data_IF_797162313228
#
_entry.id   IF_797162313228
#
_cell.length_a   1.000
_cell.length_b   1.000
_cell.length_c   1.000
_cell.angle_alpha   90.00
_cell.angle_beta   90.00
_cell.angle_gamma   90.00
#
_symmetry.space_group_name_H-M   'P 1'
#
loop_
_entity.id
_entity.type
_entity.pdbx_description
1 polymer ?
#
# COMPACT_ATOMS: atom_id res chain seq x y z
N UNK A 1 28.19 -24.07 -10.78
CA UNK A 1 27.49 -25.32 -11.44
C UNK A 1 26.37 -25.62 -11.30
N UNK A 2 25.21 -26.09 -12.15
CA UNK A 2 23.77 -25.60 -11.78
C UNK A 2 22.89 -24.30 -11.12
N UNK A 3 22.95 -23.74 -11.88
CA UNK A 3 22.05 -23.05 -12.11
C UNK A 3 20.49 -23.47 -12.21
N UNK A 4 19.75 -23.20 -11.20
CA UNK A 4 18.12 -23.97 -11.80
C UNK A 4 17.57 -23.14 -12.48
N UNK A 5 16.94 -22.92 -13.46
CA UNK A 5 16.18 -22.40 -13.81
C UNK A 5 14.79 -22.44 -13.20
N UNK A 6 14.11 -21.94 -12.66
CA UNK A 6 12.90 -21.76 -11.70
C UNK A 6 11.83 -21.95 -12.78
N UNK A 7 11.22 -23.32 -13.39
CA UNK A 7 10.33 -23.59 -14.45
C UNK A 7 8.66 -22.78 -13.51
N UNK A 8 8.68 -21.13 -14.08
CA UNK A 8 7.64 -20.64 -14.04
C UNK A 8 6.40 -21.64 -14.12
N UNK A 9 5.20 -21.60 -13.65
CA UNK A 9 4.03 -22.46 -13.96
C UNK A 9 3.88 -21.87 -15.06
N UNK A 10 3.66 -22.47 -16.05
CA UNK A 10 2.84 -22.00 -17.65
C UNK A 10 2.00 -21.81 -17.55
N UNK A 11 0.97 -21.02 -16.71
CA UNK A 11 0.03 -20.64 -17.23
C UNK A 11 -0.20 -18.96 -17.13
N UNK A 12 -0.62 -18.40 -18.25
CA UNK A 12 -0.35 -16.92 -18.20
C UNK A 12 -1.02 -15.97 -17.37
N UNK A 13 -0.45 -14.72 -17.31
CA UNK A 13 -0.96 -13.88 -16.08
C UNK A 13 -2.31 -13.28 -16.91
N UNK A 14 -2.98 -13.29 -15.54
CA UNK A 14 -4.47 -12.23 -15.94
C UNK A 14 -4.82 -11.54 -15.33
N UNK A 15 -3.65 -11.20 -13.82
CA UNK A 15 -4.01 -9.74 -13.03
C UNK A 15 -2.78 -8.92 -12.94
N UNK A 16 -2.80 -7.61 -12.70
CA UNK A 16 -1.39 -7.16 -12.38
C UNK A 16 -2.04 -6.29 -10.83
N UNK A 17 -1.14 -5.72 -10.14
CA UNK A 17 -1.33 -5.18 -9.20
C UNK A 17 -0.03 -4.37 -8.92
N UNK A 18 -0.44 -2.58 -9.61
CA UNK A 18 0.47 -2.03 -9.37
C UNK A 18 0.57 -0.95 -8.23
N UNK A 19 1.60 -1.01 -7.60
CA UNK A 19 2.23 -0.06 -6.69
C UNK A 19 2.14 1.73 -7.17
N UNK A 20 1.74 2.65 -6.82
CA UNK A 20 1.60 4.20 -7.59
C UNK A 20 2.61 5.10 -7.18
N UNK A 21 3.14 5.29 -5.79
CA UNK A 21 3.94 6.13 -5.79
C UNK A 21 5.32 5.75 -6.25
N UNK A 22 6.19 5.85 -7.22
CA UNK A 22 7.40 5.55 -7.29
C UNK A 22 7.31 4.19 -8.51
N UNK A 23 6.05 3.66 -9.03
CA UNK A 23 5.67 2.91 -9.90
C UNK A 23 5.24 3.24 -11.38
N UNK A 24 4.07 4.15 -10.87
CA UNK A 24 3.17 4.44 -12.00
C UNK A 24 3.57 6.15 -12.25
N UNK A 25 3.49 7.31 -10.69
CA UNK A 25 3.90 8.54 -11.00
C UNK A 25 4.91 8.93 -10.25
N UNK A 26 5.18 9.77 -9.87
CA UNK A 26 6.10 10.56 -9.24
C UNK A 26 5.63 12.05 -8.96
N UNK A 27 5.27 12.29 -7.56
CA UNK A 27 4.58 13.95 -7.15
C UNK A 27 3.16 13.99 -8.39
N UNK A 28 3.05 14.95 -9.14
CA UNK A 28 1.81 14.90 -9.79
C UNK A 28 2.11 14.92 -11.23
N UNK A 29 2.95 14.09 -11.71
CA UNK A 29 3.90 13.36 -13.10
C UNK A 29 3.65 11.98 -13.19
N UNK A 30 3.58 11.62 -14.22
CA UNK A 30 3.22 10.02 -14.47
C UNK A 30 4.84 9.98 -15.03
N UNK A 31 5.27 8.51 -14.41
CA UNK A 31 6.55 7.96 -14.65
C UNK A 31 6.44 7.93 -16.71
N UNK A 32 7.59 8.28 -17.18
CA UNK A 32 7.46 7.93 -18.87
C UNK A 32 7.48 6.09 -19.44
N UNK A 33 6.23 6.37 -19.88
CA UNK A 33 6.09 5.30 -20.72
C UNK A 33 5.20 4.30 -19.87
N UNK A 34 5.15 4.58 -18.56
CA UNK A 34 3.89 4.22 -17.29
C UNK A 34 2.63 4.03 -17.82
N UNK A 35 1.91 4.57 -18.83
CA UNK A 35 0.56 5.20 -19.36
C UNK A 35 0.59 4.02 -20.43
N UNK A 36 1.33 3.91 -21.04
CA UNK A 36 1.42 2.86 -22.34
C UNK A 36 1.69 1.58 -21.93
N UNK A 37 2.11 1.10 -20.79
CA UNK A 37 2.42 0.44 -20.22
C UNK A 37 1.11 -0.56 -19.24
N UNK A 38 0.29 0.27 -18.42
CA UNK A 38 -0.45 0.10 -18.02
C UNK A 38 -1.88 -0.47 -19.34
N UNK A 39 -1.79 0.55 -20.38
CA UNK A 39 -2.70 -0.17 -21.29
C UNK A 39 -2.35 -1.31 -22.09
N UNK A 40 -1.03 -2.14 -22.22
CA UNK A 40 -0.67 -2.72 -22.28
C UNK A 40 -0.89 -4.20 -21.45
N UNK A 41 -0.69 -4.21 -20.30
CA UNK A 41 -1.07 -4.70 -19.10
C UNK A 41 -2.68 -4.96 -19.38
N UNK A 42 -3.31 -4.09 -19.57
CA UNK A 42 -5.17 -3.97 -19.99
C UNK A 42 -5.32 -5.25 -20.98
N UNK A 43 -5.16 -4.96 -21.65
CA UNK A 43 -4.76 -5.99 -23.45
C UNK A 43 -4.50 -7.28 -23.25
N UNK A 44 -3.16 -7.10 -22.26
CA UNK A 44 -2.79 -9.27 -22.65
C UNK A 44 -3.15 -9.45 -20.86
N UNK A 45 -3.36 -8.98 -19.92
CA UNK A 45 -3.67 -9.30 -18.36
C UNK A 45 -5.10 -9.21 -17.73
N UNK A 46 -5.92 -8.58 -18.97
CA UNK A 46 -6.93 -8.19 -18.66
C UNK A 46 -7.31 -7.41 -17.19
N UNK A 47 -6.90 -7.77 -15.99
CA UNK A 47 -7.29 -6.99 -14.82
C UNK A 47 -5.95 -5.96 -14.48
N UNK A 48 -6.31 -4.86 -14.25
CA UNK A 48 -5.46 -3.63 -13.27
C UNK A 48 -5.71 -3.39 -12.22
N UNK A 49 -4.99 -3.68 -11.32
CA UNK A 49 -5.31 -2.49 -10.18
C UNK A 49 -4.35 -1.88 -9.38
N UNK A 50 -4.69 -1.20 -8.45
CA UNK A 50 -4.00 -0.29 -8.11
C UNK A 50 -3.90 -0.07 -6.57
N UNK A 51 -2.39 0.09 -6.12
CA UNK A 51 -3.03 -0.38 -5.04
C UNK A 51 -1.50 0.80 -3.96
N UNK A 52 -2.27 1.72 -2.75
CA UNK A 52 -0.96 2.16 -2.33
C UNK A 52 -1.70 2.20 -0.36
N UNK A 53 -0.26 2.36 0.05
CA UNK A 53 0.00 2.72 1.24
C UNK A 53 -0.72 3.92 1.96
N UNK A 54 -0.69 4.79 0.83
CA UNK A 54 -0.78 5.95 1.59
C UNK A 54 -2.71 6.05 1.91
N UNK A 55 -2.90 6.78 3.03
CA UNK A 55 -4.13 7.30 3.42
C UNK A 55 -4.82 8.54 3.04
N UNK A 56 -3.74 8.92 2.85
CA UNK A 56 -4.16 10.36 3.01
C UNK A 56 -5.05 11.40 2.15
N UNK A 57 -5.47 10.37 0.93
CA UNK A 57 -6.41 10.51 -0.26
C UNK A 57 -7.32 9.59 -0.01
N UNK A 58 -8.68 10.01 -0.57
CA UNK A 58 -9.41 8.68 -0.91
C UNK A 58 -9.00 7.91 -2.18
N UNK A 59 -9.90 6.38 -2.28
CA UNK A 59 -10.12 6.10 -3.49
C UNK A 59 -10.39 6.43 -4.67
N UNK A 60 -11.10 7.42 -4.57
CA UNK A 60 -11.66 8.33 -5.48
C UNK A 60 -10.74 9.59 -5.71
N UNK A 61 -10.04 10.33 -5.30
CA UNK A 61 -9.05 11.00 -5.57
C UNK A 61 -7.54 10.51 -6.37
N UNK A 62 -7.76 9.52 -5.83
CA UNK A 62 -6.89 8.41 -6.77
C UNK A 62 -6.59 8.36 -8.33
N UNK A 63 -8.11 7.47 -8.02
CA UNK A 63 -8.95 7.45 -9.31
C UNK A 63 -8.91 8.69 -10.18
N UNK A 64 -9.34 9.73 -9.83
CA UNK A 64 -9.07 11.09 -10.23
C UNK A 64 -8.08 11.76 -10.84
N UNK A 65 -6.56 11.54 -10.29
CA UNK A 65 -5.80 11.62 -10.18
C UNK A 65 -5.08 10.95 -11.23
N UNK A 66 -5.35 9.63 -11.02
CA UNK A 66 -4.85 8.91 -12.75
C UNK A 66 -5.23 9.41 -13.39
N UNK A 67 -7.15 9.09 -13.69
CA UNK A 67 -7.40 9.89 -14.93
C UNK A 67 -7.12 11.21 -15.51
N UNK A 68 -6.46 12.40 -14.51
CA UNK A 68 -6.01 13.59 -14.73
C UNK A 68 -4.38 13.91 -15.50
N UNK A 69 -3.74 12.20 -14.95
CA UNK A 69 -2.73 11.91 -15.73
C UNK A 69 -2.87 10.88 -16.80
N UNK A 70 -3.67 10.74 -17.22
CA UNK A 70 -4.03 10.06 -18.82
C UNK A 70 -4.28 8.64 -18.77
N UNK A 71 -4.39 8.33 -17.12
CA UNK A 71 -4.95 7.13 -16.69
C UNK A 71 -6.07 6.59 -16.80
N UNK A 72 -6.83 5.90 -17.65
CA UNK A 72 -7.99 5.22 -17.00
C UNK A 72 -7.99 4.49 -15.99
N UNK A 73 -8.84 4.82 -15.13
CA UNK A 73 -9.14 4.28 -13.46
C UNK A 73 -10.72 4.74 -13.09
N UNK A 74 -11.42 3.64 -12.54
CA UNK A 74 -12.32 3.91 -11.61
C UNK A 74 -11.85 3.98 -10.33
N UNK A 75 -12.88 3.84 -9.37
CA UNK A 75 -12.85 3.85 -7.52
C UNK A 75 -12.71 2.21 -7.50
N UNK A 76 -13.05 1.43 -8.36
CA UNK A 76 -12.91 0.34 -7.79
C UNK A 76 -11.53 -0.45 -8.27
N UNK A 77 -10.77 -0.15 -9.08
CA UNK A 77 -9.41 -0.50 -9.86
C UNK A 77 -8.61 0.23 -8.33
N UNK A 78 -8.89 0.97 -7.58
CA UNK A 78 -7.92 1.45 -6.54
C UNK A 78 -8.31 0.63 -5.22
N UNK A 79 -7.10 0.73 -4.54
CA UNK A 79 -7.16 -0.05 -3.07
C UNK A 79 -6.20 0.92 -2.45
N UNK A 80 -6.01 1.51 -1.21
CA UNK A 80 -5.60 2.19 -0.08
C UNK A 80 -5.84 1.59 1.27
N UNK A 81 -4.85 1.52 2.01
CA UNK A 81 -4.26 1.61 3.12
C UNK A 81 -5.51 2.08 3.82
N UNK A 82 -6.40 3.43 3.85
CA UNK A 82 -7.32 3.86 4.77
C UNK A 82 -8.41 3.47 4.40
N UNK A 83 -8.77 2.99 3.64
CA UNK A 83 -10.34 2.24 2.85
C UNK A 83 -10.14 0.44 3.56
N UNK A 84 -8.60 0.18 3.89
CA UNK A 84 -8.79 -1.51 4.26
C UNK A 84 -8.46 -1.51 5.42
N UNK A 85 -8.06 -0.63 6.36
CA UNK A 85 -8.47 -0.30 7.77
C UNK A 85 -9.62 0.04 8.33
N UNK A 86 -10.30 1.09 7.26
CA UNK A 86 -11.69 1.11 7.66
C UNK A 86 -12.59 -0.23 7.28
N UNK A 87 -12.65 -1.10 6.58
CA UNK A 87 -12.89 -2.25 6.41
C UNK A 87 -13.03 -3.17 7.53
N UNK A 88 -11.23 -3.62 8.18
CA UNK A 88 -10.81 -3.98 8.77
C UNK A 88 -11.65 -3.47 10.29
N UNK A 89 -11.84 -2.45 10.70
CA UNK A 89 -12.13 -2.27 11.90
C UNK A 89 -13.95 -2.25 11.93
N UNK A 90 -14.77 -2.13 10.69
CA UNK A 90 -16.01 -2.64 10.94
C UNK A 90 -16.22 -3.79 10.87
N UNK A 91 -15.54 -4.65 10.71
CA UNK A 91 -15.55 -5.81 10.82
C UNK A 91 -15.30 -6.78 12.08
N UNK A 92 -14.02 -6.36 12.71
CA UNK A 92 -13.24 -6.86 13.73
C UNK A 92 -14.20 -5.92 14.68
N UNK A 93 -14.63 -4.25 14.96
CA UNK A 93 -14.86 -4.14 16.35
C UNK A 93 -15.85 -2.82 15.98
N UNK A 94 -17.65 -3.37 15.42
CA UNK A 94 -18.74 -2.70 14.43
C UNK A 94 -19.40 -2.01 15.74
N UNK A 95 -18.99 -1.99 16.49
CA UNK A 95 -19.46 -0.80 17.96
C UNK A 95 -18.13 0.08 18.51
N UNK A 96 -17.40 -0.32 17.96
CA UNK A 96 -15.99 0.27 18.32
C UNK A 96 -15.75 2.03 18.04
N UNK A 97 -15.63 2.38 19.02
CA UNK A 97 -15.15 4.53 18.84
C UNK A 97 -14.06 4.48 18.61
N UNK A 98 -13.23 4.81 17.44
CA UNK A 98 -11.69 4.43 16.97
C UNK A 98 -11.79 6.02 17.30
N UNK A 99 -10.44 6.19 18.03
CA UNK A 99 -9.74 7.38 18.15
C UNK A 99 -8.21 6.99 16.99
N UNK A 100 -8.33 7.81 15.86
CA UNK A 100 -7.67 7.98 14.83
C UNK A 100 -7.03 9.43 14.68
N UNK A 101 -5.54 8.88 14.46
CA UNK A 101 -4.31 9.67 14.00
C UNK A 101 -4.37 9.85 12.71
N UNK A 102 -4.63 10.57 12.14
CA UNK A 102 -4.63 10.68 10.71
C UNK A 102 -5.65 11.80 10.14
N UNK A 103 -5.21 11.87 8.72
CA UNK A 103 -6.14 13.63 8.27
C UNK A 103 -7.59 13.04 7.35
N UNK A 104 -8.06 14.17 7.15
CA UNK A 104 -9.70 14.05 7.00
C UNK A 104 -9.61 12.69 5.56
N UNK A 105 -9.13 12.44 4.87
CA UNK A 105 -9.50 11.52 4.25
C UNK A 105 -9.71 9.92 4.34
N UNK A 106 -9.17 9.76 5.63
CA UNK A 106 -9.09 8.79 6.57
C UNK A 106 -10.46 8.67 7.39
N UNK A 107 -10.70 9.72 7.99
CA UNK A 107 -12.09 9.74 9.02
C UNK A 107 -12.94 9.67 7.73
N UNK A 108 -12.83 10.20 6.84
CA UNK A 108 -14.12 9.99 5.77
C UNK A 108 -14.50 8.62 5.17
N UNK A 109 -13.58 7.57 5.25
CA UNK A 109 -13.83 6.44 5.20
C UNK A 109 -13.92 6.11 5.79
N UNK A 110 -13.70 5.71 7.17
CA UNK A 110 -14.51 5.38 8.43
C UNK A 110 -15.56 6.11 8.74
N UNK A 111 -15.94 6.78 8.50
CA UNK A 111 -17.48 7.83 8.31
C UNK A 111 -17.93 6.62 7.48
N UNK A 112 -17.88 6.60 6.33
CA UNK A 112 -18.64 6.07 4.80
C UNK A 112 -18.55 4.63 5.41
N UNK A 113 -17.82 4.18 5.65
CA UNK A 113 -18.02 2.24 6.62
C UNK A 113 -19.01 2.08 7.73
N UNK A 114 -19.29 3.25 8.02
CA UNK A 114 -20.25 3.59 9.73
C UNK A 114 -19.84 3.43 10.82
N UNK A 115 -18.36 3.33 11.04
CA UNK A 115 -17.42 3.64 12.00
C UNK A 115 -17.74 4.83 13.31
N UNK A 116 -17.74 5.15 14.39
CA UNK A 116 -17.99 6.28 14.69
C UNK A 116 -16.06 6.42 15.13
N UNK A 117 -15.78 7.92 15.15
CA UNK A 117 -14.49 8.11 15.36
C UNK A 117 -14.22 9.50 16.15
N UNK A 118 -13.27 9.77 17.11
CA UNK A 118 -12.79 10.71 17.48
C UNK A 118 -11.55 11.16 17.37
N UNK A 119 -11.19 12.22 17.59
CA UNK A 119 -9.84 12.77 17.18
C UNK A 119 -9.50 13.71 18.66
N UNK A 120 -10.48 14.03 19.67
CA UNK A 120 -9.94 14.95 20.87
C UNK A 120 -10.30 14.07 21.89
N UNK A 121 -10.86 12.72 21.75
CA UNK A 121 -11.05 11.91 23.47
C UNK A 121 -10.44 11.05 23.44
N UNK A 122 -10.26 9.98 23.98
CA UNK A 122 -10.22 8.39 24.50
C UNK A 122 -11.33 7.58 23.50
N UNK A 123 -10.70 7.01 22.51
CA UNK A 123 -11.99 5.69 21.84
C UNK A 123 -11.60 4.11 22.64
N UNK A 124 -12.31 3.57 21.91
CA UNK A 124 -11.85 1.90 22.31
C UNK A 124 -10.95 1.10 21.55
N UNK A 125 -10.52 1.88 20.21
CA UNK A 125 -9.02 1.84 19.85
C UNK A 125 -8.62 2.94 19.30
N UNK A 126 -6.84 2.86 19.03
CA UNK A 126 -6.25 3.59 18.22
C UNK A 126 -5.73 3.13 17.25
N UNK A 127 -6.15 3.95 16.21
CA UNK A 127 -5.47 3.72 14.21
C UNK A 127 -4.54 4.91 14.40
N UNK A 128 -3.42 4.90 14.29
CA UNK A 128 -2.31 5.36 13.42
C UNK A 128 -2.38 5.11 12.17
N UNK A 129 -1.67 6.81 11.63
CA UNK A 129 -1.49 6.84 9.92
C UNK A 129 -0.61 8.48 9.47
N UNK A 130 -0.44 8.69 8.65
CA UNK A 130 0.30 9.69 8.36
C UNK A 130 -1.08 10.83 8.95
N UNK A 131 -0.11 11.80 9.65
CA UNK A 131 -1.08 12.65 9.97
C UNK A 131 0.53 13.85 10.00
N UNK A 132 -0.33 15.06 9.14
CA UNK A 132 0.55 16.44 9.20
C UNK A 132 0.56 17.34 10.10
N UNK A 133 -0.56 17.46 11.02
CA UNK A 133 -1.14 18.23 12.18
C UNK A 133 -1.06 17.46 13.65
N UNK A 134 -0.28 16.42 13.16
CA UNK A 134 -0.10 15.36 14.76
C UNK A 134 0.66 15.79 15.52
N UNK A 135 0.50 16.36 16.83
CA UNK A 135 0.36 17.17 18.23
C UNK A 135 0.81 16.34 19.24
N UNK A 136 1.16 17.14 20.12
CA UNK A 136 0.86 16.53 21.53
C UNK A 136 -0.78 16.24 21.94
N UNK A 137 -1.17 16.98 21.72
CA UNK A 137 -2.88 16.61 22.59
C UNK A 137 -3.02 15.22 21.65
N UNK A 138 -2.88 15.03 20.55
CA UNK A 138 -3.27 13.69 19.71
C UNK A 138 -2.62 12.83 20.30
N UNK A 139 -1.13 12.81 20.90
CA UNK A 139 -0.58 12.06 21.47
C UNK A 139 -0.72 11.63 22.81
N UNK A 140 -1.48 12.41 23.96
CA UNK A 140 -1.73 12.32 25.02
C UNK A 140 -3.36 11.68 24.92
N UNK A 141 -3.95 11.80 23.88
CA UNK A 141 -5.25 11.12 24.03
C UNK A 141 -5.22 9.49 23.56
N UNK A 142 -3.99 9.71 22.68
CA UNK A 142 -3.47 7.98 22.26
C UNK A 142 -3.05 6.98 23.15
N UNK A 143 -2.11 7.87 23.96
CA UNK A 143 -1.63 7.24 25.22
C UNK A 143 -3.17 6.82 26.33
N UNK A 144 -3.75 7.76 26.24
CA UNK A 144 -5.30 7.75 27.29
C UNK A 144 -5.61 6.83 26.64
N UNK A 145 -6.04 6.34 25.79
CA UNK A 145 -6.68 5.34 25.08
C UNK A 145 -5.98 3.97 25.04
N UNK A 146 -4.86 3.18 25.31
CA UNK A 146 -4.21 2.53 24.90
C UNK A 146 -3.83 1.81 26.37
N UNK A 147 -3.48 3.25 27.38
CA UNK A 147 -3.92 3.00 28.88
C UNK A 147 -4.80 1.93 29.35
N UNK A 148 -5.82 1.86 28.83
CA UNK A 148 -7.25 0.71 28.61
C UNK A 148 -6.87 -0.88 28.59
N UNK A 149 -5.76 -0.90 27.83
CA UNK A 149 -5.60 -2.32 26.83
C UNK A 149 -7.04 -2.00 25.39
N UNK A 150 -6.80 -0.90 24.74
CA UNK A 150 -7.42 -0.87 23.89
C UNK A 150 -6.32 -1.22 22.73
N UNK A 151 -6.93 -2.11 21.41
CA UNK A 151 -6.43 -2.08 20.15
C UNK A 151 -5.36 -0.56 19.30
N UNK A 152 -4.40 -1.54 19.11
CA UNK A 152 -3.29 0.00 18.63
C UNK A 152 -3.33 -1.05 17.04
N UNK A 153 -3.75 0.28 16.00
CA UNK A 153 -3.70 -0.74 14.85
C UNK A 153 -2.88 0.61 13.98
N UNK A 154 -2.23 0.18 12.91
CA UNK A 154 -1.71 1.49 11.69
C UNK A 154 -2.21 1.24 10.39
N UNK A 155 -2.36 2.09 9.73
CA UNK A 155 -2.51 2.05 7.91
C UNK A 155 -1.43 1.08 7.41
N UNK A 156 -0.38 1.96 7.57
CA UNK A 156 1.04 1.57 6.85
C UNK A 156 2.32 1.41 7.81
N UNK A 157 3.59 1.28 7.77
CA UNK A 157 4.73 0.92 8.55
C UNK A 157 5.56 2.07 7.53
N UNK A 158 5.31 3.17 6.48
CA UNK A 158 5.97 3.76 5.86
C UNK A 158 6.62 4.84 6.77
N UNK A 159 8.31 4.88 6.50
CA UNK A 159 9.07 5.78 7.13
C UNK A 159 8.90 7.50 6.76
N UNK A 160 8.79 7.24 5.41
CA UNK A 160 8.85 8.56 4.61
C UNK A 160 7.86 8.21 3.30
N UNK A 161 7.45 9.38 2.88
CA UNK A 161 6.57 9.90 1.97
C UNK A 161 7.34 10.60 0.94
N UNK A 162 8.01 9.79 -0.17
CA UNK A 162 8.45 10.52 -1.26
C UNK A 162 7.70 11.82 -2.10
N UNK A 163 8.28 12.66 -2.17
CA UNK A 163 7.77 14.02 -2.79
C UNK A 163 8.21 14.84 -3.85
N UNK A 164 8.13 15.59 -4.61
CA UNK A 164 9.07 16.42 -4.95
C UNK A 164 10.04 16.94 -4.84
N UNK A 165 10.11 17.65 -3.51
CA UNK A 165 10.98 18.57 -2.52
C UNK A 165 11.71 17.46 -1.57
N UNK A 166 11.49 16.03 -1.94
CA UNK A 166 12.25 15.11 -1.29
C UNK A 166 11.24 14.11 -0.24
N UNK A 167 11.61 13.61 0.56
CA UNK A 167 11.32 12.53 1.83
C UNK A 167 10.48 13.19 2.73
N UNK A 168 9.60 13.38 2.66
CA UNK A 168 8.72 13.71 4.26
C UNK A 168 8.04 12.51 5.23
N UNK A 169 8.07 12.68 6.67
CA UNK A 169 7.95 12.23 7.51
C UNK A 169 6.58 11.15 7.08
N UNK A 170 6.56 10.05 7.05
CA UNK A 170 4.74 9.01 7.06
C UNK A 170 4.38 8.28 8.06
N UNK A 171 3.54 7.36 8.62
CA UNK A 171 3.27 7.08 9.62
C UNK A 171 3.53 6.26 10.55
N UNK A 172 4.74 5.46 10.16
CA UNK A 172 6.13 5.36 11.54
C UNK A 172 6.21 6.61 12.52
N UNK A 173 6.22 7.89 11.72
CA UNK A 173 6.78 8.95 12.52
C UNK A 173 5.52 9.31 14.07
N UNK A 174 4.77 8.98 13.74
CA UNK A 174 3.25 8.80 14.54
C UNK A 174 3.10 8.03 15.37
N UNK A 175 3.24 6.45 14.92
CA UNK A 175 3.28 5.15 15.34
C UNK A 175 4.13 5.01 16.73
N UNK A 176 5.92 5.64 16.35
CA UNK A 176 6.83 5.61 17.19
C UNK A 176 6.63 6.76 18.43
N UNK A 177 5.73 7.73 17.73
CA UNK A 177 6.11 9.02 18.87
C UNK A 177 4.84 7.99 20.25
N UNK A 178 4.24 7.20 19.68
CA UNK A 178 2.86 6.47 20.62
C UNK A 178 3.73 5.05 21.61
N UNK A 179 4.67 4.58 20.56
CA UNK A 179 5.05 3.03 21.28
C UNK A 179 5.96 3.64 22.07
N UNK A 180 6.93 5.10 21.43
CA UNK A 180 7.91 5.72 22.69
C UNK A 180 7.37 6.48 23.85
N UNK A 181 5.39 6.99 24.15
CA UNK A 181 5.11 7.47 25.38
C UNK A 181 4.57 5.77 26.18
N UNK A 182 3.79 4.70 25.50
CA UNK A 182 3.07 3.84 26.37
C UNK A 182 3.64 2.88 25.89
N UNK A 183 4.39 2.63 25.19
CA UNK A 183 5.41 1.00 25.33
C UNK A 183 5.09 0.35 24.83
N UNK A 184 3.78 0.11 24.49
CA UNK A 184 2.58 -0.61 23.78
C UNK A 184 3.35 -0.79 22.39
N UNK A 185 3.33 -1.78 21.33
CA UNK A 185 3.22 -1.66 19.67
C UNK A 185 2.47 -1.84 19.22
N UNK A 186 2.36 -1.76 17.88
CA UNK A 186 1.22 -1.41 17.00
C UNK A 186 0.68 -3.22 16.83
N UNK A 187 -0.69 -3.18 17.55
CA UNK A 187 -0.81 -5.17 17.02
C UNK A 187 -1.05 -5.38 15.89
N UNK A 188 -1.27 -4.60 14.75
CA UNK A 188 -2.02 -4.96 13.55
C UNK A 188 -1.22 -3.31 12.43
N UNK A 189 -0.72 -3.84 11.51
CA UNK A 189 -0.56 -3.60 10.07
C UNK A 189 -1.28 -3.96 9.33
N UNK A 190 -2.22 -2.77 8.66
CA UNK A 190 -3.46 -3.06 7.58
C UNK A 190 -2.85 -2.99 6.48
N UNK A 191 -1.66 -1.71 5.82
CA UNK A 191 -1.10 -1.57 4.63
C UNK A 191 0.03 -2.39 4.30
N UNK A 192 0.44 -2.49 2.93
CA UNK A 192 1.70 -3.24 2.54
C UNK A 192 2.54 -3.08 3.66
N UNK A 193 3.14 -4.41 3.65
CA UNK A 193 2.81 -5.55 3.89
C UNK A 193 2.16 -6.82 3.87
N UNK A 194 1.19 -6.14 4.68
CA UNK A 194 0.29 -6.76 5.64
C UNK A 194 -0.77 -8.12 4.66
N UNK A 195 -0.90 -9.40 5.18
CA UNK A 195 -1.68 -10.07 4.36
C UNK A 195 -3.16 -9.05 4.17
N UNK A 196 -4.11 -8.39 5.21
CA UNK A 196 -4.94 -7.97 4.99
C UNK A 196 -4.74 -7.52 3.41
N UNK A 197 -4.14 -6.46 3.39
CA UNK A 197 -4.11 -5.51 2.18
C UNK A 197 -3.65 -6.56 0.91
N UNK A 198 -3.29 -7.61 0.73
CA UNK A 198 -3.18 -8.58 -0.51
C UNK A 198 -4.53 -9.47 -0.55
N UNK A 199 -4.87 -9.68 0.57
CA UNK A 199 -6.43 -10.31 0.27
C UNK A 199 -7.23 -9.63 0.15
N UNK A 200 -6.75 -7.77 0.83
CA UNK A 200 -7.96 -7.54 -0.10
C UNK A 200 -8.09 -6.84 -1.88
N UNK A 201 -6.80 -6.94 -2.67
CA UNK A 201 -6.95 -6.85 -3.18
C UNK A 201 -7.15 -7.90 -4.75
N UNK A 202 -6.54 -9.14 -3.90
CA UNK A 202 -6.71 -10.28 -4.48
C UNK A 202 -8.25 -10.63 -4.80
N UNK A 203 -8.95 -10.71 -3.84
CA UNK A 203 -10.39 -10.86 -3.51
C UNK A 203 -11.14 -9.60 -4.44
N UNK A 204 -10.51 -8.78 -4.86
CA UNK A 204 -10.77 -7.63 -5.99
C UNK A 204 -11.22 -7.92 -7.25
N UNK A 205 -9.67 -8.40 -7.78
CA UNK A 205 -9.53 -9.07 -8.70
C UNK A 205 -9.57 -10.09 -9.56
N UNK A 206 -10.11 -11.09 -8.25
CA UNK A 206 -10.42 -12.39 -8.58
C UNK A 206 -9.90 -13.31 -9.40
N UNK A 207 -8.60 -13.32 -9.49
CA UNK A 207 -7.44 -14.14 -9.93
C UNK A 207 -6.61 -14.92 -8.74
N UNK A 208 -6.33 -16.21 -9.20
CA UNK A 208 -5.10 -17.04 -7.90
C UNK A 208 -4.25 -16.33 -8.46
N UNK A 209 -3.38 -15.82 -6.62
CA UNK A 209 -2.31 -15.16 -6.73
C UNK A 209 -0.86 -15.45 -7.72
N UNK A 210 -0.85 -16.67 -8.09
CA UNK A 210 0.18 -17.71 -8.90
C UNK A 210 -0.07 -16.91 -10.41
N UNK A 211 -1.45 -16.43 -10.89
CA UNK A 211 -1.57 -16.22 -12.00
C UNK A 211 -1.67 -14.17 -11.66
N UNK A 212 -1.34 -13.84 -11.19
CA UNK A 212 -1.21 -11.96 -10.59
C UNK A 212 0.21 -11.89 -10.55
N UNK A 213 0.46 -10.52 -11.38
CA UNK A 213 1.73 -9.98 -10.68
C UNK A 213 1.59 -8.73 -9.84
N UNK A 214 2.50 -8.88 -8.83
CA UNK A 214 2.62 -7.75 -8.08
C UNK A 214 3.49 -6.58 -8.39
N UNK A 215 3.63 -5.32 -9.24
CA UNK A 215 4.97 -4.38 -9.52
C UNK A 215 4.92 -3.49 -8.42
N UNK A 216 5.77 -3.10 -7.95
CA UNK A 216 6.43 -1.87 -6.92
C UNK A 216 7.90 -1.28 -6.88
N UNK A 217 8.01 -0.61 -6.42
CA UNK A 217 9.17 0.28 -6.19
C UNK A 217 9.65 -0.17 -4.97
N UNK A 218 9.22 -0.50 -4.15
CA UNK A 218 9.68 -0.84 -2.63
C UNK A 218 9.18 -2.45 -2.43
N UNK A 219 10.40 -2.48 -2.20
CA UNK A 219 11.23 -4.39 -1.81
C UNK A 219 11.05 -4.51 -0.18
N UNK A 220 10.71 -4.47 0.38
CA UNK A 220 10.26 -4.32 1.50
C UNK A 220 8.18 -4.89 1.96
N UNK A 221 7.96 -3.88 1.11
CA UNK A 221 6.54 -3.87 1.32
C UNK A 221 5.91 -4.40 0.04
N UNK A 222 6.02 -3.91 -1.04
CA UNK A 222 5.38 -4.49 -2.20
C UNK A 222 6.13 -6.31 -2.71
N UNK A 223 7.13 -6.25 -3.21
CA UNK A 223 7.43 -7.30 -3.41
C UNK A 223 7.54 -8.68 -2.47
N UNK A 224 8.10 -7.70 -0.47
CA UNK A 224 7.73 -9.04 -0.25
C UNK A 224 5.88 -9.51 0.43
N UNK A 225 5.29 -8.62 -0.22
CA UNK A 225 3.75 -8.85 -0.11
C UNK A 225 3.70 -9.96 -1.10
N UNK A 226 3.81 -9.51 -2.37
CA UNK A 226 3.87 -10.51 -3.72
C UNK A 226 4.61 -11.82 -3.72
N UNK A 227 5.38 -11.80 -2.72
CA UNK A 227 6.48 -13.53 -2.37
C UNK A 227 5.30 -14.07 -1.70
N UNK A 228 5.49 -13.59 -0.14
CA UNK A 228 4.52 -14.03 0.63
C UNK A 228 3.00 -14.39 -0.14
N UNK A 229 2.23 -14.14 -0.90
CA UNK A 229 1.01 -14.11 -1.41
C UNK A 229 1.16 -15.30 -2.70
N UNK A 230 2.54 -15.78 -2.93
CA UNK A 230 3.03 -16.36 -4.32
C UNK A 230 2.58 -15.90 -5.73
N UNK A 231 2.85 -14.52 -5.66
CA UNK A 231 2.35 -13.60 -6.89
C UNK A 231 3.71 -13.60 -7.47
N UNK A 232 3.86 -13.18 -8.74
CA UNK A 232 4.84 -12.78 -9.88
C UNK A 232 5.21 -11.51 -9.32
N UNK A 233 6.33 -11.52 -8.66
CA UNK A 233 6.87 -10.01 -8.37
C UNK A 233 7.89 -9.34 -9.21
N UNK A 234 7.56 -8.15 -9.80
CA UNK A 234 8.10 -7.15 -10.30
C UNK A 234 8.82 -5.92 -9.68
N UNK A 235 10.24 -5.90 -9.54
CA UNK A 235 10.54 -4.53 -8.78
C UNK A 235 10.98 -2.96 -9.97
N UNK A 236 10.72 -2.42 -9.70
CA UNK A 236 10.99 -1.11 -10.47
C UNK A 236 11.43 -0.12 -9.89
N UNK A 237 13.03 0.31 -10.55
CA UNK A 237 13.99 0.58 -9.65
C UNK A 237 13.74 2.51 -9.98
N UNK A 238 12.47 2.81 -11.01
CA UNK A 238 11.97 4.09 -11.00
C UNK A 238 11.74 4.80 -9.42
N UNK A 239 11.08 4.71 -8.47
CA UNK A 239 11.07 4.67 -7.14
C UNK A 239 12.13 4.96 -5.88
N UNK A 240 11.85 4.13 -4.81
CA UNK A 240 12.87 3.74 -3.66
C UNK A 240 13.61 3.31 -3.63
N UNK A 241 13.63 1.58 -4.39
CA UNK A 241 14.59 0.60 -3.94
C UNK A 241 15.45 1.08 -4.99
N UNK A 242 17.03 1.01 -5.21
CA UNK A 242 18.08 0.91 -5.85
C UNK A 242 18.47 -0.25 -5.71
N UNK A 243 19.62 -1.03 -6.66
CA UNK A 243 20.13 -2.16 -7.04
C UNK A 243 21.47 -2.37 -5.74
N UNK A 244 21.60 -1.57 -4.79
CA UNK A 244 22.64 -1.86 -3.88
C UNK A 244 21.49 -2.06 -2.32
N UNK A 245 20.16 -1.85 -2.20
CA UNK A 245 19.21 -2.31 -1.65
C UNK A 245 18.96 -3.69 -1.35
N UNK A 246 18.66 -4.15 -2.80
CA UNK A 246 18.16 -5.87 -3.31
C UNK A 246 18.56 -6.16 -2.26
N UNK A 247 20.60 -6.60 -2.78
CA UNK A 247 21.03 -7.09 -2.46
C UNK A 247 21.52 -7.41 -0.83
N UNK A 248 20.87 -6.28 -0.31
CA UNK A 248 20.72 -6.41 1.13
C UNK A 248 19.83 -6.37 2.00
N UNK A 249 18.95 -6.28 1.54
CA UNK A 249 17.43 -7.08 2.15
C UNK A 249 16.97 -8.37 1.94
N UNK A 250 17.34 -9.47 1.24
CA UNK A 250 17.34 -10.87 1.33
C UNK A 250 15.70 -11.30 0.79
N UNK A 251 15.56 -10.69 0.26
CA UNK A 251 13.65 -10.76 -0.75
C UNK A 251 14.60 -10.74 -1.92
N UNK A 252 14.36 -11.42 -2.89
CA UNK A 252 15.05 -11.47 -4.35
C UNK A 252 13.10 -11.42 -5.21
N UNK A 253 13.40 -10.24 -6.39
CA UNK A 253 11.91 -10.16 -7.02
C UNK A 253 12.45 -11.56 -7.66
N UNK A 254 11.26 -11.73 -8.89
CA UNK A 254 11.14 -12.55 -10.13
C UNK A 254 12.16 -11.83 -11.21
N UNK A 255 11.73 -10.06 -11.24
CA UNK A 255 12.15 -9.62 -12.19
C UNK A 255 12.24 -8.20 -11.81
N UNK A 256 13.46 -7.43 -12.15
CA UNK A 256 14.16 -5.89 -12.25
C UNK A 256 13.59 -5.34 -13.25
N UNK A 257 13.21 -4.22 -13.21
CA UNK A 257 12.99 -3.44 -14.20
C UNK A 257 13.53 -2.20 -14.06
N UNK A 258 13.82 -1.23 -14.90
CA UNK A 258 14.56 0.24 -14.81
C UNK A 258 13.02 0.96 -14.48
N UNK A 259 12.13 0.38 -15.08
CA UNK A 259 10.97 1.43 -14.69
C UNK A 259 9.66 0.48 -15.23
N UNK A 260 8.12 1.00 -14.75
CA UNK A 260 7.27 0.12 -15.51
C UNK A 260 6.99 0.50 -17.05
N UNK A 261 7.93 0.98 -17.83
CA UNK A 261 7.93 1.34 -19.87
C UNK A 261 8.67 -0.27 -19.86
N UNK A 262 8.83 -0.79 -19.18
CA UNK A 262 9.96 -2.44 -19.47
C UNK A 262 9.26 -3.44 -19.31
N UNK A 263 7.72 -3.03 -18.77
CA UNK A 263 6.68 -4.26 -18.70
C UNK A 263 6.56 -5.79 -19.65
N UNK A 264 7.11 -4.98 -21.09
CA UNK A 264 6.96 -6.19 -21.90
C UNK A 264 7.46 -6.95 -22.04
N UNK A 265 9.06 -6.94 -21.20
CA UNK A 265 10.24 -7.60 -21.21
C UNK A 265 9.65 -9.14 -20.39
N UNK A 266 8.56 -9.19 -19.41
CA UNK A 266 7.99 -9.62 -18.77
C UNK A 266 7.08 -10.34 -19.35
N UNK A 267 6.33 -9.65 -19.59
CA UNK A 267 4.62 -10.24 -20.87
C UNK A 267 5.42 -11.37 -21.45
N UNK A 268 6.29 -11.29 -22.21
CA UNK A 268 7.38 -11.84 -23.72
C UNK A 268 7.71 -13.27 -22.52
N UNK A 269 7.55 -13.18 -21.37
CA UNK A 269 8.63 -14.30 -20.94
C UNK A 269 10.08 -14.54 -21.72
N UNK A 270 11.14 -13.35 -21.81
CA UNK A 270 12.05 -12.93 -22.52
C UNK A 270 12.96 -12.48 -21.63
N UNK A 271 13.28 -12.63 -20.04
CA UNK A 271 14.52 -12.61 -19.04
C UNK A 271 14.96 -13.96 -19.05
#
# INVERSE_FOLDING_TARGET
MSGGALESSGEPCEAAILDLDGTVYLGDRLIAGAGESIATLRDRVGTVLFLTNKAIARRQDYSEKLRGLGVEATVDDVVNSGWVTAQYVRERYPDGKAFVVGEAPLLDEFHDAGIETTTDRPGDLVVASMDREFDYEALDVAMRTLDGGAPFLATNPDRTCPTESGAIPDAAGMIGAIEGVTGETVDEVLGKPSPRMIETALGRVGVDPERCLMVGDRIETDIRMGERAGMTTVLVLSGVTDRETIAKVGVEPDYVLDSLADIDDVLAGEM
#
